data_IF_886324864136
#
_entry.id   IF_886324864136
#
_cell.length_a   1.000
_cell.length_b   1.000
_cell.length_c   1.000
_cell.angle_alpha   90.00
_cell.angle_beta   90.00
_cell.angle_gamma   90.00
#
_symmetry.space_group_name_H-M   'P 1'
#
loop_
_entity.id
_entity.type
_entity.pdbx_description
1 polymer ?
#
# COMPACT_ATOMS: atom_id res chain seq x y z
N UNK A 1 -12.12 10.29 -25.65
CA UNK A 1 -12.07 9.97 -24.10
C UNK A 1 -10.56 10.05 -23.48
N UNK A 2 -9.98 10.90 -23.03
CA UNK A 2 -8.69 10.98 -22.11
C UNK A 2 -8.66 10.39 -21.02
N UNK A 3 -8.24 8.94 -21.06
CA UNK A 3 -8.27 8.19 -19.26
C UNK A 3 -7.35 9.50 -18.51
N UNK A 4 -8.37 9.27 -17.94
CA UNK A 4 -7.58 10.24 -16.37
C UNK A 4 -6.44 9.42 -15.94
N UNK A 5 -5.55 9.66 -16.05
CA UNK A 5 -4.29 9.23 -15.69
C UNK A 5 -4.21 10.08 -13.84
N UNK A 6 -4.86 8.52 -13.17
CA UNK A 6 -5.01 9.07 -11.91
C UNK A 6 -3.58 8.91 -10.90
N UNK A 7 -3.31 10.11 -10.57
CA UNK A 7 -1.98 10.24 -10.09
C UNK A 7 -1.37 9.02 -8.98
N UNK A 8 0.05 8.78 -9.30
CA UNK A 8 0.11 7.92 -7.88
C UNK A 8 -0.46 7.83 -6.42
N UNK A 9 -0.91 9.16 -6.00
CA UNK A 9 -1.92 9.17 -4.97
C UNK A 9 -3.23 8.82 -4.91
N UNK A 10 -3.64 8.30 -6.19
CA UNK A 10 -5.24 8.05 -6.36
C UNK A 10 -5.17 6.42 -6.00
N UNK A 11 -3.82 5.98 -6.31
CA UNK A 11 -3.72 4.67 -6.05
C UNK A 11 -3.67 4.01 -4.97
N UNK A 12 -3.23 4.93 -3.92
CA UNK A 12 -2.78 4.55 -2.48
C UNK A 12 -3.67 4.05 -1.78
N UNK A 13 -5.36 4.16 -1.59
CA UNK A 13 -5.92 4.01 -0.92
C UNK A 13 -6.72 2.93 -1.82
N UNK A 14 -7.13 2.53 -2.67
CA UNK A 14 -7.22 1.45 -3.53
C UNK A 14 -6.20 -0.07 -3.32
N UNK A 15 -4.89 0.53 -3.51
CA UNK A 15 -3.80 -0.42 -2.63
C UNK A 15 -3.69 -1.01 -1.13
N UNK A 16 -3.92 -0.06 -0.37
CA UNK A 16 -4.19 -0.15 0.94
C UNK A 16 -5.59 -1.03 1.40
N UNK A 17 -6.76 -1.33 0.55
CA UNK A 17 -7.83 -1.81 1.10
C UNK A 17 -7.45 -2.77 0.29
N UNK A 18 -6.97 -3.52 -0.57
CA UNK A 18 -6.61 -4.50 -1.27
C UNK A 18 -5.59 -5.32 -0.32
N UNK A 19 -4.62 -5.13 0.31
CA UNK A 19 -4.11 -5.56 1.12
C UNK A 19 -4.92 -5.55 2.46
N UNK A 20 -5.94 -4.86 3.37
CA UNK A 20 -6.53 -5.01 4.25
C UNK A 20 -7.35 -6.06 4.26
N UNK A 21 -8.30 -6.38 3.21
CA UNK A 21 -9.40 -6.83 3.00
C UNK A 21 -8.98 -8.63 2.29
N UNK A 22 -7.96 -8.83 1.27
CA UNK A 22 -7.68 -9.50 0.56
C UNK A 22 -6.63 -10.63 1.71
N UNK A 23 -5.81 -10.02 2.55
CA UNK A 23 -4.88 -10.76 3.06
C UNK A 23 -3.87 -11.29 2.57
N UNK A 24 -3.78 -10.21 1.28
CA UNK A 24 -2.78 -10.39 0.18
C UNK A 24 -1.54 -10.48 1.21
N UNK A 25 -0.18 -11.53 0.81
CA UNK A 25 0.74 -11.94 0.99
C UNK A 25 2.02 -11.47 -0.08
N UNK A 26 2.70 -10.68 0.19
CA UNK A 26 3.98 -10.54 -0.28
C UNK A 26 5.04 -9.22 0.34
N UNK A 27 5.95 -8.99 -0.40
CA UNK A 27 7.27 -8.14 0.21
C UNK A 27 6.29 -6.96 0.35
N UNK A 28 6.00 -6.24 0.29
CA UNK A 28 5.00 -4.96 0.57
C UNK A 28 4.14 -5.69 2.05
N UNK A 29 4.21 -6.37 2.54
CA UNK A 29 3.49 -6.72 3.73
C UNK A 29 4.33 -7.83 4.62
N UNK A 30 5.52 -8.03 4.82
CA UNK A 30 6.76 -8.41 4.83
C UNK A 30 6.01 -10.47 5.13
N UNK A 31 5.85 -10.80 4.28
CA UNK A 31 5.35 -11.70 3.86
C UNK A 31 4.40 -12.17 4.59
N UNK A 32 3.28 -11.72 5.34
CA UNK A 32 2.32 -12.27 6.13
C UNK A 32 1.14 -11.33 5.97
N UNK A 33 0.09 -11.50 6.03
CA UNK A 33 -1.04 -11.36 5.80
C UNK A 33 -1.30 -10.30 6.62
N UNK A 34 -1.91 -9.39 6.21
CA UNK A 34 -2.62 -7.59 6.95
C UNK A 34 -2.46 -8.14 8.55
N UNK A 35 -3.37 -8.52 9.22
CA UNK A 35 -3.97 -9.60 10.25
C UNK A 35 -3.08 -10.01 11.26
N UNK A 36 -2.08 -10.54 10.63
CA UNK A 36 -0.75 -10.84 11.43
C UNK A 36 0.31 -9.87 11.76
N UNK A 37 0.25 -8.75 11.15
CA UNK A 37 1.43 -7.61 11.33
C UNK A 37 0.94 -6.92 12.43
N UNK A 38 2.13 -6.67 13.13
CA UNK A 38 2.04 -5.63 14.53
C UNK A 38 1.70 -4.30 13.82
N UNK A 39 0.94 -3.75 14.88
CA UNK A 39 0.93 -2.15 14.69
C UNK A 39 1.59 -1.39 14.00
N UNK A 40 3.00 -1.75 14.86
CA UNK A 40 4.40 -1.09 14.27
C UNK A 40 4.07 -1.39 12.48
N UNK A 41 4.06 -2.45 11.94
CA UNK A 41 4.38 -3.02 10.61
C UNK A 41 3.05 -2.67 9.89
N UNK A 42 2.14 -2.52 10.20
CA UNK A 42 1.03 -2.37 9.62
C UNK A 42 1.52 -0.54 9.64
N UNK A 43 1.54 0.33 10.29
CA UNK A 43 1.88 1.52 10.00
C UNK A 43 2.91 2.04 9.10
N UNK A 44 4.43 1.02 9.01
CA UNK A 44 5.10 1.30 7.88
C UNK A 44 4.93 0.67 6.70
N UNK A 45 3.87 -0.11 6.14
CA UNK A 45 3.54 -0.24 5.15
C UNK A 45 2.46 0.83 4.73
N UNK A 46 1.78 1.63 5.82
CA UNK A 46 1.13 2.93 5.56
C UNK A 46 1.85 3.68 4.74
N UNK A 47 2.80 3.77 5.75
CA UNK A 47 3.72 4.78 5.45
C UNK A 47 4.72 5.07 3.54
N UNK A 48 5.06 3.57 3.96
CA UNK A 48 6.34 3.20 2.70
C UNK A 48 4.93 3.54 1.27
N UNK A 49 4.23 3.17 1.01
CA UNK A 49 2.96 2.89 0.55
C UNK A 49 2.52 4.65 -0.22
N UNK A 50 2.12 5.68 0.76
CA UNK A 50 2.11 6.85 0.87
C UNK A 50 3.72 7.65 0.34
N UNK A 51 4.83 7.27 0.83
CA UNK A 51 6.12 7.90 0.48
C UNK A 51 6.21 7.33 -0.61
N UNK A 52 6.15 5.84 -1.57
CA UNK A 52 6.43 5.30 -2.91
C UNK A 52 5.29 6.12 -3.89
N UNK A 53 4.08 6.54 -3.11
CA UNK A 53 3.01 7.59 -4.10
C UNK A 53 3.65 8.75 -4.38
N UNK A 54 4.75 9.52 -3.34
CA UNK A 54 5.25 10.59 -3.17
C UNK A 54 6.18 10.98 -4.05
N UNK A 55 7.02 9.94 -4.75
CA UNK A 55 7.71 9.12 -5.47
C UNK A 55 9.12 9.58 -4.49
N UNK A 56 9.38 9.20 -3.55
CA UNK A 56 10.13 9.86 -2.69
C UNK A 56 11.31 7.97 -2.54
N UNK A 57 10.56 6.94 -3.01
CA UNK A 57 11.22 5.43 -3.28
C UNK A 57 12.55 5.71 -4.50
N UNK A 58 13.44 5.58 -4.08
CA UNK A 58 14.60 5.79 -5.57
C UNK A 58 15.61 4.77 -5.09
#
# INVERSE_FOLDING_TARGET
MTGKHDGPDQLVEGYLQSIQSTGNIGPGTFHKAWHELTADRQAAVIVATNAAAEQQCG
#
